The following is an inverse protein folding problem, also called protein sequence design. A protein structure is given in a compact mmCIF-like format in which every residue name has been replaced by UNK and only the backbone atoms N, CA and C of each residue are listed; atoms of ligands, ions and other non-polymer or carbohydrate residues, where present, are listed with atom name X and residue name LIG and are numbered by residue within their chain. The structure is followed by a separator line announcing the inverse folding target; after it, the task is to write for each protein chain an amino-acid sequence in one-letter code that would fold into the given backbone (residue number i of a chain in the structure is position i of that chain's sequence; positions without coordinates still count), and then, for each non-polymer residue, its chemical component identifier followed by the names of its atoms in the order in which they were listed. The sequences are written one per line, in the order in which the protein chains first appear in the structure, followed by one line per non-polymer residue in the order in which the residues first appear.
data_IF_560134485707
#
_entry.id   IF_560134485707
#
_cell.length_a   1.000
_cell.length_b   1.000
_cell.length_c   1.000
_cell.angle_alpha   90.00
_cell.angle_beta   90.00
_cell.angle_gamma   90.00
#
_symmetry.space_group_name_H-M   'P 1'
#
loop_
_entity.id
_entity.type
_entity.pdbx_description
1 polymer ?
#
# COMPACT_ATOMS: atom_id res chain seq x y z
N UNK A 1 -18.88 3.57 -5.93
CA UNK A 1 -18.19 3.05 -5.10
C UNK A 1 -17.37 4.63 -5.02
N UNK A 2 -17.08 4.93 -3.94
CA UNK A 2 -16.74 6.38 -4.32
C UNK A 2 -15.03 6.07 -4.43
N UNK A 3 -14.45 6.88 -5.53
CA UNK A 3 -12.96 6.58 -6.10
C UNK A 3 -11.82 7.12 -4.84
N UNK A 4 -10.87 5.89 -4.62
CA UNK A 4 -10.17 6.39 -3.60
C UNK A 4 -9.35 7.79 -4.19
N UNK A 5 -9.45 8.67 -3.13
CA UNK A 5 -8.36 9.91 -3.55
C UNK A 5 -7.25 9.92 -3.16
N UNK A 6 -5.84 10.21 -3.79
CA UNK A 6 -5.07 10.26 -2.83
C UNK A 6 -4.55 12.01 -2.45
N UNK A 7 -4.20 12.09 -1.42
CA UNK A 7 -4.34 13.38 -1.22
C UNK A 7 -2.59 14.26 -0.97
N UNK A 8 -1.90 14.79 -1.28
CA UNK A 8 -0.55 15.37 -1.39
C UNK A 8 -0.76 16.27 -0.31
N UNK A 9 -0.01 15.75 0.55
CA UNK A 9 0.46 17.18 1.77
C UNK A 9 1.63 17.84 1.92
N UNK A 10 2.34 19.12 2.16
CA UNK A 10 3.61 19.25 2.24
C UNK A 10 3.32 20.00 3.63
N UNK A 11 4.64 19.38 4.63
CA UNK A 11 5.10 19.76 5.70
C UNK A 11 6.59 19.87 5.53
N UNK A 12 6.70 21.14 5.78
CA UNK A 12 8.59 21.80 6.52
C UNK A 12 8.55 21.03 5.07
N UNK A 13 8.48 21.42 3.95
CA UNK A 13 9.20 21.16 2.81
C UNK A 13 8.79 19.67 2.06
N UNK A 14 8.69 18.90 3.05
CA UNK A 14 8.51 17.23 2.72
C UNK A 14 7.14 16.80 2.19
N UNK A 15 6.83 15.68 1.20
CA UNK A 15 5.80 15.61 0.79
C UNK A 15 5.27 14.38 0.98
N UNK A 16 4.11 14.23 1.76
CA UNK A 16 3.21 13.10 2.27
C UNK A 16 1.95 13.09 1.80
N UNK A 17 1.80 11.41 1.11
CA UNK A 17 0.60 10.99 0.68
C UNK A 17 -0.27 10.56 1.68
N UNK A 18 -1.68 10.80 1.78
CA UNK A 18 -3.14 9.78 2.26
C UNK A 18 -4.09 9.96 1.93
N UNK A 19 -4.56 8.82 2.01
CA UNK A 19 -5.75 7.76 1.65
C UNK A 19 -6.60 7.67 2.54
N UNK A 20 -7.78 8.48 2.29
CA UNK A 20 -8.87 8.52 3.22
C UNK A 20 -9.75 6.81 2.44
N UNK A 21 -10.41 6.60 3.60
CA UNK A 21 -11.67 6.11 3.71
C UNK A 21 -12.46 5.30 4.46
N UNK A 22 -13.95 6.34 4.43
CA UNK A 22 -15.13 6.32 5.65
C UNK A 22 -14.35 7.25 6.20
N UNK A 23 -13.86 8.45 5.79
CA UNK A 23 -13.50 9.82 7.03
C UNK A 23 -12.54 9.46 7.74
N UNK A 24 -11.46 8.60 7.40
CA UNK A 24 -10.60 8.15 7.95
C UNK A 24 -9.60 8.03 7.21
N UNK A 25 -7.85 8.38 7.70
CA UNK A 25 -6.68 8.00 7.08
C UNK A 25 -6.57 6.65 6.93
N UNK A 26 -6.84 6.08 5.52
CA UNK A 26 -6.55 4.49 5.81
C UNK A 26 -4.74 4.15 5.43
N UNK A 27 -4.23 5.10 4.82
CA UNK A 27 -3.25 4.76 4.66
C UNK A 27 -2.39 5.95 4.22
N UNK A 28 -1.16 6.17 5.15
CA UNK A 28 0.05 7.62 4.84
C UNK A 28 1.41 6.85 4.38
N UNK A 29 1.83 7.91 3.53
CA UNK A 29 3.67 7.10 3.04
C UNK A 29 3.99 8.61 2.35
N UNK A 30 5.13 8.57 2.42
CA UNK A 30 6.17 9.67 1.46
C UNK A 30 6.47 9.16 0.17
N UNK A 31 5.91 7.88 -0.05
CA UNK A 31 6.36 7.64 -1.58
C UNK A 31 5.05 7.60 -2.49
N UNK A 32 4.83 8.44 -3.22
CA UNK A 32 4.04 8.36 -4.25
C UNK A 32 3.53 7.62 -5.21
N UNK A 33 4.73 6.57 -5.41
CA UNK A 33 4.11 5.27 -5.52
C UNK A 33 4.04 3.83 -4.78
N UNK A 34 4.00 4.12 -3.89
CA UNK A 34 3.78 3.26 -2.51
C UNK A 34 1.84 3.61 -2.19
N UNK A 35 1.73 4.90 -2.77
CA UNK A 35 0.23 5.14 -2.20
C UNK A 35 -0.87 4.93 -3.69
N UNK A 36 -0.16 5.11 -4.63
CA UNK A 36 -0.67 4.51 -5.94
C UNK A 36 -0.84 3.00 -6.01
N UNK A 37 -0.26 2.07 -5.20
CA UNK A 37 0.71 0.88 -5.40
C UNK A 37 -0.91 0.54 -4.35
N UNK A 38 -1.18 1.11 -3.19
CA UNK A 38 -2.03 0.90 -2.47
C UNK A 38 -3.33 0.72 -2.57
N UNK A 39 -3.78 1.97 -3.63
CA UNK A 39 -4.86 1.96 -4.48
C UNK A 39 -5.67 1.17 -5.14
N UNK A 40 -4.57 0.94 -6.09
CA UNK A 40 -4.79 -0.23 -7.00
C UNK A 40 -5.22 -1.76 -6.43
N UNK A 41 -4.37 -2.10 -5.24
CA UNK A 41 -4.61 -3.36 -4.79
C UNK A 41 -5.30 -3.96 -3.78
N UNK A 42 -5.23 -2.72 -3.06
CA UNK A 42 -5.78 -2.84 -1.53
C UNK A 42 -7.53 -1.91 -1.59
N UNK A 43 -7.88 -1.32 -2.25
CA UNK A 43 -8.97 -0.38 -2.49
C UNK A 43 -9.80 -0.97 -3.34
N UNK A 44 -9.12 -1.07 -4.66
CA UNK A 44 -9.69 -1.81 -5.77
C UNK A 44 -9.83 -3.24 -5.86
N UNK A 45 -9.51 -3.88 -4.92
CA UNK A 45 -9.63 -5.16 -4.61
C UNK A 45 -8.81 -6.56 -5.75
N UNK A 46 -7.74 -5.77 -6.58
CA UNK A 46 -6.92 -6.42 -7.43
C UNK A 46 -5.63 -7.27 -6.32
N UNK A 47 -5.97 -8.28 -6.22
CA UNK A 47 -5.40 -9.07 -5.39
C UNK A 47 -3.96 -9.02 -5.74
N UNK A 48 -2.80 -8.94 -5.09
CA UNK A 48 -1.24 -9.01 -5.21
C UNK A 48 -1.30 -10.75 -5.23
N UNK A 49 -0.69 -11.06 -6.19
CA UNK A 49 0.34 -12.37 -6.12
C UNK A 49 0.95 -12.17 -5.35
N UNK A 50 1.18 -12.56 -4.24
CA UNK A 50 2.26 -12.94 -3.15
C UNK A 50 3.30 -13.50 -4.14
N UNK A 51 4.69 -12.81 -4.33
CA UNK A 51 5.37 -13.60 -4.22
C UNK A 51 5.76 -14.85 -3.84
N UNK A 52 5.45 -16.10 -5.01
CA UNK A 52 5.30 -17.11 -4.06
C UNK A 52 6.60 -17.33 -2.95
N UNK A 53 6.45 -18.06 -2.05
CA UNK A 53 7.45 -18.18 -0.74
C UNK A 53 8.13 -19.32 -1.93
N UNK A 54 8.87 -19.05 -2.27
CA UNK A 54 10.57 -19.58 -2.42
C UNK A 54 10.99 -19.92 -1.01
N UNK A 55 10.50 -20.78 -0.09
CA UNK A 55 10.84 -21.04 1.08
C UNK A 55 10.57 -22.36 1.48
N UNK A 56 11.17 -23.29 0.69
CA UNK A 56 11.73 -24.92 1.17
C UNK A 56 12.54 -24.62 1.66
N UNK A 57 11.63 -24.88 3.42
CA UNK A 57 12.50 -24.85 4.58
C UNK A 57 12.25 -26.85 4.78
N UNK A 58 13.41 -27.63 4.00
CA UNK A 58 13.62 -28.33 4.49
C UNK A 58 14.74 -28.96 5.65
N UNK A 59 14.24 -29.39 6.21
CA UNK A 59 15.39 -29.66 7.66
C UNK A 59 16.77 -30.44 7.40
N UNK A 60 18.00 -30.31 7.54
CA UNK A 60 18.89 -31.20 7.64
C UNK A 60 18.81 -32.76 8.44
N UNK A 61 18.16 -33.22 7.91
CA UNK A 61 18.17 -34.64 8.61
C UNK A 61 19.25 -35.33 9.28
N UNK A 62 19.46 -35.53 10.54
CA UNK A 62 20.50 -36.20 11.04
C UNK A 62 20.48 -37.64 10.38
#
# INVERSE_FOLDING_TARGET
MENPVITEHRIRGERFYTIEKSSKIAFYTTNIAAARYWVKHVIDGESIPLPAEEGGLETPQS
#
